data_IF_097807043862
#
_entry.id   IF_097807043862
#
_cell.length_a   1.000
_cell.length_b   1.000
_cell.length_c   1.000
_cell.angle_alpha   90.00
_cell.angle_beta   90.00
_cell.angle_gamma   90.00
#
_symmetry.space_group_name_H-M   'P 1'
#
loop_
_entity.id
_entity.type
_entity.pdbx_description
1 polymer ?
#
# COMPACT_ATOMS: atom_id res chain seq x y z
N UNK A 1 -11.74 13.73 10.42
CA UNK A 1 -11.69 13.36 9.67
C UNK A 1 -11.76 11.78 9.48
N UNK A 2 -12.28 10.98 8.89
CA UNK A 2 -11.94 9.37 8.82
C UNK A 2 -10.86 8.51 8.07
N UNK A 3 -10.57 7.97 8.40
CA UNK A 3 -8.76 7.02 8.04
C UNK A 3 -9.39 5.88 7.26
N UNK A 4 -9.10 5.51 6.42
CA UNK A 4 -9.65 4.41 5.61
C UNK A 4 -8.20 3.49 5.44
N UNK A 5 -8.09 2.26 6.08
CA UNK A 5 -6.34 1.75 6.02
C UNK A 5 -7.13 0.52 4.45
N UNK A 6 -6.39 0.63 3.89
CA UNK A 6 -6.35 -0.72 3.02
C UNK A 6 -5.36 -1.71 3.16
N UNK A 7 -5.59 -3.06 2.79
CA UNK A 7 -4.55 -3.65 2.79
C UNK A 7 -3.59 -4.25 1.32
N UNK A 8 -3.04 -4.42 1.00
CA UNK A 8 -2.49 -4.85 -0.70
C UNK A 8 -1.32 -5.42 -0.54
N UNK A 9 -1.60 -6.62 -1.05
CA UNK A 9 -0.31 -8.06 -1.50
C UNK A 9 0.48 -7.21 -2.62
N UNK A 10 1.90 -7.45 -2.50
CA UNK A 10 2.77 -6.92 -3.38
C UNK A 10 3.55 -8.04 -3.67
N UNK A 11 3.70 -8.83 -4.76
CA UNK A 11 4.72 -9.43 -5.36
C UNK A 11 6.07 -9.12 -4.68
N UNK A 12 6.99 -9.53 -4.42
CA UNK A 12 8.30 -9.42 -4.24
C UNK A 12 8.95 -10.60 -5.37
N UNK A 13 8.60 -11.47 -6.23
CA UNK A 13 9.53 -12.21 -6.76
C UNK A 13 10.04 -11.61 -8.33
N UNK A 14 9.03 -10.43 -8.60
CA UNK A 14 9.33 -9.54 -9.76
C UNK A 14 10.55 -8.72 -9.79
N UNK A 15 10.68 -9.00 -8.07
CA UNK A 15 11.53 -7.38 -7.78
C UNK A 15 13.13 -7.30 -7.18
N UNK A 16 14.01 -8.18 -7.80
CA UNK A 16 15.35 -8.09 -7.67
C UNK A 16 15.98 -6.75 -6.63
N UNK A 17 14.94 -5.90 -6.33
CA UNK A 17 15.48 -4.42 -5.77
C UNK A 17 14.71 -3.68 -4.94
N UNK A 18 14.79 -3.90 -3.82
CA UNK A 18 13.87 -3.06 -2.41
C UNK A 18 13.71 -1.98 -2.99
N UNK A 19 14.04 -0.94 -3.86
CA UNK A 19 13.85 0.22 -4.63
C UNK A 19 12.78 0.00 -5.55
N UNK A 20 13.02 -1.27 -6.20
CA UNK A 20 12.29 -1.15 -7.25
C UNK A 20 10.53 -1.79 -6.63
N UNK A 21 10.48 -2.81 -5.70
CA UNK A 21 9.38 -2.79 -4.88
C UNK A 21 8.79 -1.70 -4.41
N UNK A 22 9.35 -0.80 -3.84
CA UNK A 22 9.26 0.49 -3.16
C UNK A 22 8.36 1.56 -4.42
N UNK A 23 9.11 1.37 -5.48
CA UNK A 23 8.22 2.41 -6.96
C UNK A 23 7.15 1.50 -6.74
N UNK A 24 6.87 0.34 -6.95
CA UNK A 24 5.55 -0.47 -7.40
C UNK A 24 4.75 -0.34 -6.33
N UNK A 25 5.01 -0.63 -5.16
CA UNK A 25 3.88 -0.09 -3.65
C UNK A 25 3.68 0.99 -4.17
N UNK A 26 4.49 2.24 -4.18
CA UNK A 26 3.63 3.77 -4.91
C UNK A 26 2.69 3.60 -5.43
N UNK A 27 3.27 3.10 -6.83
CA UNK A 27 2.63 2.82 -8.15
C UNK A 27 1.26 2.31 -7.65
N UNK A 28 1.10 1.41 -7.36
CA UNK A 28 -0.46 0.65 -6.77
C UNK A 28 -1.42 1.51 -5.94
N UNK A 29 -0.43 2.40 -4.83
CA UNK A 29 -0.97 2.70 -3.58
C UNK A 29 -1.33 4.32 -4.38
N UNK A 30 -0.69 4.97 -5.66
CA UNK A 30 -1.35 5.85 -6.16
C UNK A 30 -2.74 5.54 -7.16
N UNK A 31 -2.64 4.56 -7.65
CA UNK A 31 -3.95 4.14 -8.43
C UNK A 31 -5.19 4.10 -7.19
N UNK A 32 -5.06 4.11 -6.04
CA UNK A 32 -6.13 4.18 -5.46
C UNK A 32 -6.20 5.66 -4.56
N UNK A 33 -5.37 6.45 -4.89
CA UNK A 33 -5.24 7.53 -4.43
C UNK A 33 -3.72 8.49 -4.00
N UNK A 34 -4.25 9.30 -3.12
CA UNK A 34 -2.37 9.31 -2.52
C UNK A 34 -2.80 8.66 -0.51
N UNK A 35 -2.09 8.14 -0.49
CA UNK A 35 -2.19 7.53 0.96
C UNK A 35 -1.56 8.56 1.68
N UNK A 36 -2.42 9.14 3.00
CA UNK A 36 -1.15 9.56 4.47
C UNK A 36 -0.05 8.91 4.37
N UNK A 37 0.02 7.75 4.67
CA UNK A 37 1.02 6.96 5.50
C UNK A 37 0.91 5.24 4.73
N UNK A 38 2.11 4.96 4.47
CA UNK A 38 1.68 3.41 4.29
C UNK A 38 3.21 2.76 4.85
N UNK A 39 2.57 1.63 5.17
CA UNK A 39 3.66 0.81 6.10
C UNK A 39 3.87 -0.64 5.37
N UNK A 40 4.87 -1.54 5.66
CA UNK A 40 4.97 -2.64 5.37
C UNK A 40 4.34 -3.48 6.81
N UNK A 41 3.41 -4.58 6.93
CA UNK A 41 2.97 -5.06 7.84
C UNK A 41 3.39 -6.39 8.31
N UNK A 42 3.40 -6.82 6.99
CA UNK A 42 4.33 -8.32 7.49
C UNK A 42 5.05 -8.67 5.65
N UNK A 43 6.14 -9.55 5.58
CA UNK A 43 6.84 -9.76 4.03
C UNK A 43 6.56 -11.69 4.31
N UNK A 44 6.03 -12.36 3.65
CA UNK A 44 5.87 -13.35 3.36
C UNK A 44 7.32 -13.94 2.52
N UNK A 45 8.15 -14.78 3.18
CA UNK A 45 9.65 -14.79 2.31
C UNK A 45 9.20 -16.41 1.67
N UNK A 46 8.41 -17.12 2.28
CA UNK A 46 8.30 -18.08 1.75
C UNK A 46 7.55 -18.30 0.41
N UNK A 47 6.13 -17.40 0.31
CA UNK A 47 5.28 -16.96 -0.82
C UNK A 47 5.96 -15.73 -1.62
N UNK A 48 7.02 -15.05 -1.58
CA UNK A 48 7.62 -14.19 -1.90
C UNK A 48 6.35 -12.95 -1.83
N UNK A 49 5.95 -13.19 -1.38
CA UNK A 49 4.80 -11.93 -0.90
C UNK A 49 4.97 -10.61 -0.12
N UNK A 50 4.81 -9.25 -0.15
CA UNK A 50 4.66 -8.33 1.08
C UNK A 50 3.18 -8.00 1.13
N UNK A 51 2.92 -7.68 2.98
CA UNK A 51 1.68 -7.20 2.99
C UNK A 51 2.00 -5.80 3.26
N UNK A 52 1.03 -4.82 2.54
CA UNK A 52 1.63 -3.54 2.99
C UNK A 52 0.41 -2.53 3.30
N UNK A 53 0.03 -2.23 4.37
CA UNK A 53 -0.97 -1.76 4.66
C UNK A 53 -0.72 0.06 5.00
N UNK A 54 -2.25 0.69 3.59
CA UNK A 54 -1.66 2.19 3.29
C UNK A 54 -3.30 2.71 4.20
N UNK A 55 -2.55 4.13 4.46
CA UNK A 55 -3.96 5.17 5.19
C UNK A 55 -4.53 6.14 4.80
N UNK A 56 -5.29 6.06 3.87
CA UNK A 56 -6.15 7.07 2.78
C UNK A 56 -6.99 8.15 3.89
N UNK A 57 -6.49 9.26 3.69
CA UNK A 57 -7.91 10.52 3.85
C UNK A 57 -9.21 9.88 3.65
N UNK A 58 -9.78 9.34 3.94
CA UNK A 58 -11.52 9.40 3.93
C UNK A 58 -11.82 11.10 3.79
N UNK A 59 -12.21 11.62 3.08
CA UNK A 59 -12.98 12.81 2.95
C UNK A 59 -14.28 12.53 3.24
N UNK A 60 -14.45 12.27 4.73
CA UNK A 60 -16.19 12.16 4.76
C UNK A 60 -16.92 13.42 4.25
N UNK A 61 -17.20 13.64 2.80
CA UNK A 61 -18.05 14.66 2.33
C UNK A 61 -19.38 14.42 2.75
N UNK A 62 -19.26 14.56 3.57
CA UNK A 62 -20.59 15.39 4.36
C UNK A 62 -21.85 16.22 3.63
N UNK A 63 -21.54 16.22 2.71
CA UNK A 63 -22.84 16.60 1.69
C UNK A 63 -24.21 16.51 1.97
N UNK A 64 -24.46 16.45 2.90
CA UNK A 64 -26.05 16.66 3.68
C UNK A 64 -26.71 17.26 2.67
#
# INVERSE_FOLDING_TARGET
MTTKSINIEVDLQNHNSVSSLHQSIQDELNKYGKPLNWIVVDADKERQIVHVKAIYPTHSDNSQ
#
